data_IF_244278090540
#
_entry.id   IF_244278090540
#
_cell.length_a   1.000
_cell.length_b   1.000
_cell.length_c   1.000
_cell.angle_alpha   90.00
_cell.angle_beta   90.00
_cell.angle_gamma   90.00
#
_symmetry.space_group_name_H-M   'P 1'
#
loop_
_entity.id
_entity.type
_entity.pdbx_description
1 polymer ?
#
# COMPACT_ATOMS: atom_id res chain seq x y z
N UNK A 1 -43.09 47.56 -64.53
CA UNK A 1 -41.79 47.35 -63.52
C UNK A 1 -41.81 45.62 -62.96
N UNK A 2 -41.08 44.90 -63.30
CA UNK A 2 -41.67 43.65 -62.59
C UNK A 2 -42.95 42.60 -62.88
N UNK A 3 -42.76 42.07 -64.04
CA UNK A 3 -43.35 40.47 -64.11
C UNK A 3 -42.76 39.69 -63.03
N UNK A 4 -44.08 38.55 -62.14
CA UNK A 4 -43.34 37.41 -61.73
C UNK A 4 -44.57 36.84 -61.86
N UNK A 5 -44.47 35.60 -62.62
CA UNK A 5 -45.23 34.41 -62.75
C UNK A 5 -45.32 33.54 -61.48
N UNK A 6 -46.59 32.81 -61.37
CA UNK A 6 -47.06 31.61 -60.26
C UNK A 6 -46.45 30.47 -61.51
N UNK A 7 -45.53 29.74 -60.08
CA UNK A 7 -45.00 28.38 -60.65
C UNK A 7 -45.63 27.27 -59.33
N UNK A 8 -46.73 26.11 -59.66
CA UNK A 8 -46.31 25.24 -58.95
C UNK A 8 -45.33 24.38 -58.72
N UNK A 9 -45.11 24.05 -57.63
CA UNK A 9 -44.12 22.94 -56.66
C UNK A 9 -45.08 21.65 -56.60
N UNK A 10 -44.85 20.82 -57.23
CA UNK A 10 -45.15 19.29 -56.81
C UNK A 10 -44.36 19.01 -55.27
N UNK A 11 -45.32 17.77 -54.78
CA UNK A 11 -44.60 17.40 -53.57
C UNK A 11 -44.24 16.15 -53.89
N UNK A 12 -42.45 15.60 -54.15
CA UNK A 12 -42.35 14.27 -53.96
C UNK A 12 -41.71 13.56 -52.95
N UNK A 13 -42.84 12.85 -52.52
CA UNK A 13 -42.74 11.87 -51.46
C UNK A 13 -41.60 10.86 -51.80
N UNK A 14 -40.10 10.84 -51.93
CA UNK A 14 -39.21 9.85 -51.49
C UNK A 14 -39.48 9.00 -50.27
N UNK A 15 -39.97 8.12 -50.82
CA UNK A 15 -39.52 6.11 -50.34
C UNK A 15 -38.23 6.07 -50.63
N UNK A 16 -37.69 6.17 -48.84
CA UNK A 16 -36.14 5.47 -48.72
C UNK A 16 -36.44 4.18 -48.64
N UNK A 17 -36.27 3.26 -49.41
CA UNK A 17 -36.02 1.82 -49.05
C UNK A 17 -34.96 1.15 -48.01
N UNK A 18 -35.37 0.69 -47.10
CA UNK A 18 -34.61 0.09 -46.13
C UNK A 18 -33.61 -1.11 -47.00
N UNK A 19 -32.60 -1.07 -47.07
CA UNK A 19 -32.16 -2.09 -47.53
C UNK A 19 -31.41 -2.53 -46.11
N UNK A 20 -31.86 -3.61 -45.28
CA UNK A 20 -31.28 -4.62 -44.63
C UNK A 20 -30.00 -5.00 -44.95
N UNK A 21 -29.36 -4.07 -44.19
CA UNK A 21 -27.79 -5.31 -43.92
C UNK A 21 -27.87 -5.08 -42.46
N UNK A 22 -27.87 -6.85 -42.87
CA UNK A 22 -27.28 -7.77 -40.92
C UNK A 22 -25.96 -6.83 -40.96
N UNK A 23 -26.06 -6.01 -39.90
CA UNK A 23 -24.98 -5.38 -38.99
C UNK A 23 -24.53 -6.44 -38.29
N UNK A 24 -23.48 -7.90 -39.05
CA UNK A 24 -22.45 -8.57 -37.70
C UNK A 24 -21.92 -7.54 -36.98
N UNK A 25 -22.40 -8.23 -35.19
CA UNK A 25 -22.10 -7.72 -34.72
C UNK A 25 -20.05 -7.02 -34.40
N UNK A 26 -19.91 -6.10 -34.73
CA UNK A 26 -18.61 -5.33 -34.83
C UNK A 26 -17.53 -6.42 -33.62
N UNK A 27 -17.02 -7.32 -33.60
CA UNK A 27 -16.30 -7.30 -32.44
C UNK A 27 -15.53 -6.93 -31.75
N UNK A 28 -16.24 -6.10 -30.81
CA UNK A 28 -14.72 -5.13 -29.66
C UNK A 28 -13.26 -5.32 -30.29
N UNK A 29 -12.82 -4.57 -30.83
CA UNK A 29 -11.10 -4.50 -30.91
C UNK A 29 -10.41 -5.25 -29.69
N UNK A 30 -9.78 -6.72 -30.05
CA UNK A 30 -9.39 -6.84 -29.17
C UNK A 30 -8.42 -6.09 -28.35
N UNK A 31 -8.31 -6.05 -26.65
CA UNK A 31 -7.32 -5.17 -25.94
C UNK A 31 -6.14 -5.74 -26.25
N UNK A 32 -5.12 -4.59 -26.17
CA UNK A 32 -3.41 -4.55 -26.83
C UNK A 32 -3.28 -5.49 -25.34
N UNK A 33 -3.65 -5.15 -23.99
CA UNK A 33 -3.09 -5.50 -22.76
C UNK A 33 -3.56 -6.71 -22.18
N UNK A 34 -2.81 -7.20 -21.67
CA UNK A 34 -3.69 -8.19 -20.35
C UNK A 34 -4.79 -7.66 -19.40
N UNK A 35 -5.73 -9.05 -19.50
CA UNK A 35 -6.89 -7.96 -18.87
C UNK A 35 -6.61 -9.00 -17.24
N UNK A 36 -6.00 -10.10 -17.23
CA UNK A 36 -6.08 -11.26 -16.10
C UNK A 36 -4.79 -12.08 -16.43
N UNK A 37 -4.26 -12.15 -15.09
CA UNK A 37 -3.09 -13.34 -14.66
C UNK A 37 -2.39 -12.47 -13.26
N UNK A 38 -1.16 -12.45 -13.23
CA UNK A 38 -0.25 -12.19 -11.82
C UNK A 38 1.03 -11.23 -12.40
N UNK A 39 1.06 -10.20 -11.68
CA UNK A 39 2.67 -9.62 -12.08
C UNK A 39 3.59 -9.41 -10.40
N UNK A 40 4.81 -10.44 -10.81
CA UNK A 40 5.58 -10.73 -9.58
C UNK A 40 6.42 -9.46 -10.07
N UNK A 41 6.94 -8.70 -8.75
CA UNK A 41 7.86 -7.40 -8.92
C UNK A 41 9.00 -7.72 -7.93
N UNK A 42 9.92 -7.10 -7.99
CA UNK A 42 11.25 -6.85 -7.07
C UNK A 42 11.93 -5.73 -7.20
N UNK A 43 13.00 -5.60 -6.37
CA UNK A 43 13.78 -4.45 -6.08
C UNK A 43 15.21 -4.63 -5.68
N UNK A 44 16.29 -4.61 -6.89
CA UNK A 44 17.50 -4.67 -6.41
C UNK A 44 18.63 -3.63 -5.96
N UNK A 45 18.96 -3.43 -4.64
CA UNK A 45 19.97 -2.45 -4.52
C UNK A 45 21.14 -2.57 -4.61
N UNK A 46 21.84 -1.82 -5.36
CA UNK A 46 23.70 -1.40 -5.37
C UNK A 46 24.20 -0.36 -5.18
N UNK A 47 25.29 -0.26 -5.20
CA UNK A 47 26.19 1.03 -4.92
C UNK A 47 25.64 1.79 -5.64
N UNK A 48 25.58 1.24 -7.57
CA UNK A 48 25.04 1.68 -8.10
C UNK A 48 23.52 2.41 -8.41
N UNK A 49 22.44 2.41 -7.43
CA UNK A 49 21.61 2.42 -7.22
C UNK A 49 20.58 1.78 -7.11
N UNK A 50 19.39 1.56 -7.67
CA UNK A 50 17.96 0.81 -7.37
C UNK A 50 17.83 0.15 -8.51
N UNK A 51 17.86 -1.05 -9.05
CA UNK A 51 16.87 -1.60 -10.34
C UNK A 51 15.58 -2.45 -10.37
N UNK A 52 14.68 -2.28 -10.88
CA UNK A 52 13.49 -2.96 -10.85
C UNK A 52 12.84 -3.78 -11.42
N UNK A 53 12.30 -4.63 -11.13
CA UNK A 53 12.12 -5.87 -12.39
C UNK A 53 10.65 -6.26 -12.01
N UNK A 54 9.87 -6.67 -13.02
CA UNK A 54 8.55 -7.07 -13.07
C UNK A 54 8.22 -7.84 -13.98
N UNK A 55 7.76 -9.20 -13.53
CA UNK A 55 7.12 -10.21 -14.61
C UNK A 55 5.76 -10.77 -14.88
N UNK A 56 5.11 -10.64 -15.70
CA UNK A 56 4.11 -11.45 -16.02
C UNK A 56 3.74 -12.66 -15.92
N UNK A 57 2.49 -13.35 -15.10
CA UNK A 57 2.54 -14.95 -15.14
C UNK A 57 1.29 -15.10 -15.53
N UNK A 58 0.61 -15.48 -16.26
CA UNK A 58 -1.12 -15.97 -17.05
C UNK A 58 -0.85 -16.84 -15.82
N UNK A 59 -0.73 -17.52 -15.24
CA UNK A 59 -1.37 -18.13 -13.77
C UNK A 59 -0.85 -17.62 -12.74
N UNK A 60 -1.14 -17.95 -11.44
CA UNK A 60 -0.47 -18.46 -9.78
C UNK A 60 0.93 -18.33 -10.05
N UNK A 61 2.22 -17.58 -10.03
CA UNK A 61 3.43 -18.06 -10.51
C UNK A 61 3.72 -19.19 -8.85
N UNK A 62 4.98 -20.33 -9.53
CA UNK A 62 4.95 -20.70 -8.54
C UNK A 62 6.54 -21.57 -8.59
N UNK A 63 6.97 -21.57 -7.44
CA UNK A 63 8.06 -22.62 -7.43
C UNK A 63 9.34 -21.79 -7.78
N UNK A 64 10.57 -21.22 -8.07
CA UNK A 64 11.84 -20.88 -8.24
C UNK A 64 11.84 -19.86 -9.61
N UNK A 65 12.09 -18.62 -9.16
CA UNK A 65 11.31 -17.36 -10.18
C UNK A 65 13.06 -16.49 -10.05
N UNK A 66 13.28 -16.14 -11.28
CA UNK A 66 14.34 -15.58 -12.16
C UNK A 66 14.15 -13.97 -12.58
N UNK A 67 13.78 -13.06 -12.02
CA UNK A 67 13.24 -12.15 -12.27
C UNK A 67 14.39 -11.16 -13.30
N UNK A 68 15.63 -11.34 -12.99
CA UNK A 68 16.43 -10.82 -13.76
C UNK A 68 16.31 -10.99 -15.50
N UNK A 69 15.29 -11.77 -15.49
CA UNK A 69 15.26 -12.74 -16.97
C UNK A 69 13.29 -11.95 -17.22
N UNK A 70 13.12 -11.01 -16.64
CA UNK A 70 12.36 -10.27 -17.41
C UNK A 70 13.12 -8.39 -17.33
N UNK A 71 11.95 -7.80 -17.79
CA UNK A 71 12.09 -6.40 -18.28
C UNK A 71 12.08 -5.65 -16.73
N UNK A 72 13.59 -5.08 -16.92
CA UNK A 72 13.83 -3.80 -15.79
C UNK A 72 13.62 -2.72 -16.28
N UNK A 73 12.96 -2.06 -15.07
CA UNK A 73 12.94 -0.82 -14.84
C UNK A 73 13.90 0.77 -13.89
N UNK A 74 14.03 1.60 -14.79
CA UNK A 74 14.62 2.62 -13.54
C UNK A 74 13.73 2.92 -12.08
N UNK A 75 12.32 2.50 -12.19
CA UNK A 75 11.34 2.69 -11.33
C UNK A 75 10.08 1.86 -11.65
N UNK A 76 10.04 1.03 -10.91
CA UNK A 76 8.49 0.45 -10.64
C UNK A 76 8.07 0.11 -8.91
N UNK A 77 7.28 0.95 -8.75
CA UNK A 77 6.68 1.05 -7.04
C UNK A 77 5.09 0.85 -7.76
N UNK A 78 4.25 0.35 -7.57
CA UNK A 78 2.74 0.05 -7.67
C UNK A 78 2.26 0.70 -6.28
N UNK A 79 1.27 1.93 -6.50
CA UNK A 79 0.92 2.42 -5.15
C UNK A 79 -0.70 1.12 -5.06
N UNK A 80 -1.00 1.10 -5.85
CA UNK A 80 -2.75 -0.04 -5.84
C UNK A 80 -2.83 -0.40 -7.23
N UNK A 81 -3.68 -1.46 -7.23
CA UNK A 81 -4.35 -1.65 -8.57
C UNK A 81 -5.49 -1.86 -8.58
N UNK A 82 -6.25 -1.64 -9.92
CA UNK A 82 -7.81 -1.86 -10.35
C UNK A 82 -7.79 -2.54 -11.25
N UNK A 83 -8.70 -3.75 -11.53
CA UNK A 83 -9.07 -4.28 -12.08
C UNK A 83 -7.50 -4.90 -13.19
N UNK A 84 -7.18 -4.40 -14.21
CA UNK A 84 -5.97 -5.19 -14.76
C UNK A 84 -5.16 -3.85 -15.08
N UNK A 85 -5.48 -3.06 -14.62
CA UNK A 85 -4.62 -1.88 -14.29
C UNK A 85 -4.02 -1.61 -13.17
N UNK A 86 -2.50 -0.87 -13.23
CA UNK A 86 -1.65 -0.61 -12.24
C UNK A 86 -1.67 0.83 -12.08
N UNK A 87 -1.55 1.54 -10.86
CA UNK A 87 -1.43 2.91 -10.73
C UNK A 87 0.02 2.86 -9.87
N UNK A 88 0.62 4.55 -10.09
CA UNK A 88 2.03 3.90 -9.29
C UNK A 88 2.91 5.11 -9.95
N UNK A 89 4.37 5.26 -9.80
CA UNK A 89 5.17 5.93 -9.74
C UNK A 89 5.60 5.46 -11.43
N UNK A 90 5.74 6.66 -12.30
CA UNK A 90 6.35 6.25 -13.94
C UNK A 90 7.38 5.46 -13.78
N UNK A 91 7.34 4.90 -14.96
CA UNK A 91 8.13 4.03 -15.24
C UNK A 91 10.30 4.33 -15.78
N UNK A 92 9.87 5.86 -16.10
CA UNK A 92 11.33 7.03 -16.17
C UNK A 92 11.86 7.69 -14.79
N UNK A 93 11.21 7.36 -13.98
CA UNK A 93 11.34 7.69 -12.81
C UNK A 93 10.45 9.37 -12.59
N UNK A 94 10.38 10.34 -13.62
CA UNK A 94 9.34 11.26 -13.37
C UNK A 94 8.08 11.70 -12.42
N UNK A 95 7.89 12.91 -11.91
CA UNK A 95 7.07 13.12 -11.21
C UNK A 95 5.56 13.02 -12.21
N UNK A 96 4.86 11.91 -11.98
CA UNK A 96 3.58 11.64 -12.72
C UNK A 96 3.09 10.60 -11.79
N UNK A 97 1.99 10.69 -12.06
CA UNK A 97 0.79 9.63 -11.47
C UNK A 97 0.98 8.62 -13.01
N UNK A 98 1.04 7.35 -12.72
CA UNK A 98 1.06 6.56 -13.80
C UNK A 98 -0.04 5.59 -14.24
N UNK A 99 -1.05 5.33 -14.73
CA UNK A 99 -1.46 4.23 -15.03
C UNK A 99 -0.93 2.96 -15.88
N UNK A 100 -0.95 2.32 -16.07
CA UNK A 100 0.12 1.01 -16.20
C UNK A 100 -0.52 -0.22 -16.69
N UNK A 101 -0.36 -1.00 -17.62
CA UNK A 101 -0.66 -2.19 -17.99
C UNK A 101 0.51 -2.94 -18.35
N UNK A 102 -0.18 -4.32 -18.78
CA UNK A 102 0.95 -5.49 -19.18
C UNK A 102 0.55 -5.53 -20.71
N UNK A 103 1.28 -5.48 -21.69
CA UNK A 103 1.57 -5.16 -23.23
C UNK A 103 1.05 -7.20 -23.27
N UNK A 104 0.32 -7.33 -24.27
CA UNK A 104 -0.06 -8.72 -24.61
C UNK A 104 0.91 -9.41 -25.62
N UNK A 105 2.02 -8.87 -26.55
CA UNK A 105 3.13 -9.04 -27.18
C UNK A 105 4.41 -9.39 -26.41
N UNK A 106 4.37 -8.67 -25.39
CA UNK A 106 6.18 -9.04 -24.51
C UNK A 106 5.61 -9.71 -22.94
N UNK A 107 4.70 -9.02 -22.62
CA UNK A 107 4.66 -9.55 -21.18
C UNK A 107 5.34 -7.78 -20.25
N UNK A 108 5.28 -7.18 -20.87
CA UNK A 108 6.03 -6.08 -20.09
C UNK A 108 5.26 -5.36 -19.44
N UNK A 109 5.43 -4.57 -18.55
CA UNK A 109 4.58 -3.28 -17.95
C UNK A 109 5.11 -1.87 -18.59
N UNK A 110 4.04 -1.61 -19.08
CA UNK A 110 4.16 -0.13 -19.97
C UNK A 110 3.07 1.15 -19.10
N UNK A 111 3.54 2.16 -19.36
CA UNK A 111 2.71 3.52 -19.11
C UNK A 111 1.66 3.69 -20.29
N UNK A 112 0.78 3.45 -20.16
CA UNK A 112 -0.39 3.82 -20.98
C UNK A 112 -1.30 5.26 -21.22
N UNK A 113 -0.87 5.88 -19.95
CA UNK A 113 -1.49 7.24 -19.75
C UNK A 113 -1.04 8.21 -18.50
N UNK A 114 -0.51 9.27 -17.89
CA UNK A 114 -0.40 9.77 -17.06
C UNK A 114 -1.11 10.98 -16.54
N UNK A 115 -0.54 11.30 -15.59
CA UNK A 115 -0.59 13.35 -14.93
C UNK A 115 0.16 13.53 -14.30
N UNK A 116 1.22 14.73 -14.80
CA UNK A 116 2.17 15.54 -14.61
C UNK A 116 1.82 15.56 -13.22
N UNK A 117 2.61 15.70 -12.19
CA UNK A 117 2.96 15.96 -10.81
C UNK A 117 3.97 16.67 -10.26
N UNK A 118 3.52 18.04 -9.67
CA UNK A 118 4.46 19.01 -8.92
C UNK A 118 5.43 17.94 -8.36
N UNK A 119 4.95 17.49 -7.36
CA UNK A 119 5.73 16.48 -6.40
C UNK A 119 5.50 14.92 -6.33
N UNK A 120 6.35 14.32 -5.88
CA UNK A 120 6.38 12.78 -6.18
C UNK A 120 5.27 12.12 -5.79
N UNK A 121 5.02 11.26 -6.18
CA UNK A 121 3.24 10.66 -5.90
C UNK A 121 3.70 9.47 -4.61
N UNK A 122 2.60 9.80 -3.31
CA UNK A 122 2.92 9.45 -2.36
C UNK A 122 2.09 8.17 -2.11
N UNK A 123 0.87 8.22 -2.61
CA UNK A 123 -0.72 7.27 -1.78
C UNK A 123 -1.51 7.36 -3.05
N UNK A 124 -2.20 6.34 -3.43
CA UNK A 124 -3.48 6.33 -4.99
C UNK A 124 -4.47 5.12 -4.21
N UNK A 125 -5.89 6.01 -4.01
CA UNK A 125 -6.60 4.94 -3.38
C UNK A 125 -8.01 5.00 -4.71
N UNK A 126 -8.22 3.48 -5.24
CA UNK A 126 -9.20 3.89 -6.22
C UNK A 126 -10.69 3.78 -5.58
N UNK A 127 -11.43 4.59 -5.81
CA UNK A 127 -12.72 4.57 -4.70
C UNK A 127 -13.45 3.76 -5.96
N UNK A 128 -13.66 4.57 -6.72
CA UNK A 128 -13.93 3.20 -7.83
C UNK A 128 -14.10 3.29 -9.40
N UNK A 129 -14.43 3.19 -10.81
CA UNK A 129 -13.86 3.45 -11.71
C UNK A 129 -13.74 4.69 -12.39
N UNK A 130 -14.92 5.65 -12.02
CA UNK A 130 -15.04 7.32 -12.06
C UNK A 130 -14.22 7.90 -11.18
N UNK A 131 -13.44 7.73 -9.70
CA UNK A 131 -12.84 8.08 -8.95
C UNK A 131 -12.14 7.38 -7.88
N UNK A 132 -10.98 8.44 -8.35
CA UNK A 132 -9.91 8.09 -7.20
C UNK A 132 -9.45 9.27 -6.86
N UNK A 133 -8.50 8.81 -5.50
CA UNK A 133 -8.16 9.85 -4.77
C UNK A 133 -6.02 9.61 -4.95
N UNK A 134 -5.25 10.73 -5.01
CA UNK A 134 -3.63 10.57 -4.68
C UNK A 134 -3.35 11.19 -4.06
N UNK A 135 -2.46 11.28 -3.50
CA UNK A 135 -1.50 12.53 -2.39
C UNK A 135 0.20 12.21 -2.71
N UNK A 136 0.49 13.23 -2.48
CA UNK A 136 2.08 14.01 -2.93
C UNK A 136 3.24 14.25 -1.94
N UNK A 137 4.41 13.74 -2.40
CA UNK A 137 5.09 14.25 -1.17
C UNK A 137 4.93 16.05 -1.07
N UNK A 138 5.54 16.25 -0.11
CA UNK A 138 5.91 18.23 0.82
C UNK A 138 4.37 18.85 0.93
N UNK A 139 3.69 18.40 0.07
CA UNK A 139 2.32 19.60 -0.15
C UNK A 139 0.95 18.73 0.85
N UNK A 140 1.26 17.71 1.47
CA UNK A 140 -0.07 17.77 1.95
C UNK A 140 -1.17 17.87 1.43
N UNK A 141 -1.10 17.34 0.01
CA UNK A 141 -2.12 17.64 -0.75
C UNK A 141 -2.99 16.74 -1.28
N UNK A 142 -4.04 16.62 -1.53
CA UNK A 142 -5.47 15.28 -1.97
C UNK A 142 -5.64 16.06 -3.46
N UNK A 143 -5.77 15.09 -4.13
CA UNK A 143 -6.17 15.44 -5.13
C UNK A 143 -7.23 14.46 -5.94
N UNK A 144 -8.19 14.64 -6.72
CA UNK A 144 -8.93 13.68 -7.26
C UNK A 144 -9.20 13.15 -8.73
N UNK A 145 -9.27 12.47 -8.77
CA UNK A 145 -9.13 12.12 -10.99
C UNK A 145 -9.93 10.68 -10.98
N UNK A 146 -10.15 11.21 -12.32
CA UNK A 146 -10.48 9.76 -12.82
C UNK A 146 -9.89 8.49 -13.24
N UNK A 147 -10.05 7.41 -12.72
CA UNK A 147 -9.31 6.57 -12.82
C UNK A 147 -9.33 5.93 -14.63
N UNK A 148 -10.45 6.12 -14.89
CA UNK A 148 -10.63 5.14 -16.21
C UNK A 148 -9.62 5.99 -17.54
N UNK A 149 -9.76 7.73 -17.18
CA UNK A 149 -9.23 8.08 -18.35
C UNK A 149 -8.06 9.31 -17.93
N UNK A 150 -7.50 9.00 -16.85
CA UNK A 150 -6.63 9.77 -16.03
C UNK A 150 -6.92 11.03 -16.09
N UNK A 151 -8.15 11.78 -15.81
CA UNK A 151 -8.54 13.27 -15.89
C UNK A 151 -8.42 13.94 -14.60
N UNK A 152 -8.04 14.66 -14.84
CA UNK A 152 -7.48 15.63 -13.15
C UNK A 152 -9.24 15.97 -12.84
N UNK A 153 -9.60 15.66 -11.72
CA UNK A 153 -10.77 16.09 -11.31
C UNK A 153 -11.08 17.29 -10.18
N UNK A 154 -9.97 17.81 -9.44
CA UNK A 154 -9.53 19.06 -8.97
C UNK A 154 -8.76 18.24 -7.76
N UNK A 155 -8.63 19.69 -6.86
CA UNK A 155 -8.15 19.39 -5.52
C UNK A 155 -9.27 19.27 -4.20
N UNK A 156 -8.59 18.88 -3.42
CA UNK A 156 -9.12 19.41 -1.79
C UNK A 156 -8.81 20.19 -1.24
N UNK A 157 -9.43 21.73 -0.50
CA UNK A 157 -8.78 22.53 0.00
C UNK A 157 -8.37 21.58 1.41
N UNK A 158 -7.42 21.60 1.85
CA UNK A 158 -6.71 20.95 2.97
C UNK A 158 -5.89 22.06 3.52
N UNK A 159 -6.07 23.61 3.55
CA UNK A 159 -5.72 24.31 4.24
C UNK A 159 -5.62 24.28 5.68
N UNK A 160 -7.04 24.11 6.43
CA UNK A 160 -7.50 23.94 7.53
C UNK A 160 -6.82 22.43 8.52
N UNK A 161 -6.40 21.54 7.52
CA UNK A 161 -5.56 20.13 8.04
C UNK A 161 -4.81 20.44 8.74
N UNK A 162 -4.21 19.52 9.53
CA UNK A 162 -2.87 19.47 10.81
C UNK A 162 -1.49 19.63 9.81
N UNK A 163 -0.63 20.86 10.27
CA UNK A 163 0.30 20.59 9.18
C UNK A 163 1.69 21.21 10.23
N UNK A 164 2.89 20.74 10.11
CA UNK A 164 3.96 20.41 10.70
C UNK A 164 4.89 21.36 9.61
N UNK A 165 5.04 22.08 9.38
CA UNK A 165 6.10 22.90 7.99
C UNK A 165 7.48 23.07 8.06
N UNK A 166 7.96 22.50 9.22
CA UNK A 166 9.33 22.14 10.18
C UNK A 166 9.45 20.99 9.63
N UNK A 167 9.03 19.94 9.26
CA UNK A 167 9.22 18.56 9.43
C UNK A 167 9.69 18.03 7.93
N UNK A 168 10.61 17.44 7.56
CA UNK A 168 10.95 16.58 6.22
C UNK A 168 10.02 16.50 5.93
N UNK A 169 9.02 15.24 6.70
CA UNK A 169 7.48 14.44 6.29
C UNK A 169 6.66 14.77 6.44
N UNK A 170 6.07 15.22 5.64
CA UNK A 170 4.73 16.15 5.74
C UNK A 170 3.54 15.34 5.24
N UNK A 171 3.17 14.41 5.10
CA UNK A 171 2.66 13.85 3.90
C UNK A 171 1.73 12.79 4.08
N UNK A 172 0.58 12.90 3.15
CA UNK A 172 -0.21 11.79 3.82
C UNK A 172 -0.03 10.72 2.78
N UNK A 173 0.65 9.59 4.06
CA UNK A 173 1.48 8.48 3.80
C UNK A 173 0.36 7.30 3.02
N UNK A 174 -0.84 7.18 3.81
CA UNK A 174 -1.84 5.94 3.75
C UNK A 174 -3.57 6.82 3.99
N UNK A 175 -4.12 6.39 2.64
CA UNK A 175 -5.62 6.84 2.33
C UNK A 175 -6.59 5.49 2.76
N UNK A 176 -7.62 5.89 3.51
CA UNK A 176 -8.44 4.87 3.98
C UNK A 176 -10.02 5.63 3.48
N UNK A 177 -10.95 4.47 2.58
CA UNK A 177 -12.07 4.94 1.89
C UNK A 177 -13.22 4.34 2.76
N UNK A 178 -13.99 4.71 3.36
CA UNK A 178 -15.00 4.15 4.07
C UNK A 178 -16.47 4.10 3.08
N UNK A 179 -16.60 3.45 2.30
CA UNK A 179 -17.99 3.60 1.67
C UNK A 179 -19.27 3.90 2.26
N UNK A 180 -20.09 3.35 3.34
CA UNK A 180 -21.22 3.45 3.88
C UNK A 180 -21.20 5.31 4.28
N UNK A 181 -20.32 5.49 4.20
CA UNK A 181 -20.92 7.22 4.80
C UNK A 181 -19.74 8.11 3.17
N UNK A 182 -19.67 7.09 2.01
CA UNK A 182 -18.58 8.02 1.39
C UNK A 182 -17.48 9.08 1.80
N UNK A 183 -16.69 8.55 3.00
CA UNK A 183 -15.61 9.64 4.21
C UNK A 183 -13.82 8.69 3.50
N UNK A 184 -13.15 9.88 3.43
CA UNK A 184 -12.06 9.63 2.94
C UNK A 184 -11.41 9.65 4.39
N UNK A 185 -10.36 8.89 4.43
CA UNK A 185 -9.46 8.91 6.28
C UNK A 185 -7.82 9.09 5.41
N UNK A 186 -7.01 10.36 5.51
CA UNK A 186 -6.26 10.69 5.38
C UNK A 186 -4.85 10.52 6.32
N UNK A 187 -4.28 9.67 6.37
CA UNK A 187 -3.29 9.61 7.51
C UNK A 187 -2.32 10.66 7.28
N UNK A 188 -1.71 11.06 8.15
CA UNK A 188 -0.82 11.87 8.01
C UNK A 188 0.45 11.11 8.52
N UNK A 189 1.25 11.49 7.84
CA UNK A 189 2.65 11.35 8.63
C UNK A 189 3.69 12.27 8.23
N UNK A 190 4.53 12.59 9.58
CA UNK A 190 5.36 13.51 9.66
C UNK A 190 6.57 13.49 10.53
N UNK A 191 7.66 13.55 10.14
CA UNK A 191 9.15 13.45 11.27
C UNK A 191 9.69 14.20 10.78
N UNK A 192 10.75 14.22 11.37
CA UNK A 192 12.02 15.85 11.28
C UNK A 192 13.92 15.06 11.16
N UNK A 193 14.23 15.24 10.13
CA UNK A 193 15.36 14.45 10.09
C UNK A 193 16.86 15.16 11.28
N UNK A 194 16.17 15.73 11.92
CA UNK A 194 16.62 16.67 12.98
C UNK A 194 16.34 16.13 14.21
N UNK A 195 15.83 15.10 14.80
CA UNK A 195 15.34 14.11 15.27
C UNK A 195 15.77 12.72 14.57
N UNK A 196 15.99 11.65 15.46
CA UNK A 196 16.24 10.09 14.77
C UNK A 196 15.08 10.33 14.20
N UNK A 197 14.96 9.33 13.21
CA UNK A 197 14.31 9.79 11.45
C UNK A 197 12.35 9.45 11.21
N UNK A 198 12.15 9.89 12.50
CA UNK A 198 10.61 9.69 13.01
C UNK A 198 9.90 10.17 14.14
N UNK A 199 10.64 10.93 15.34
CA UNK A 199 10.57 10.90 16.83
C UNK A 199 9.46 12.49 17.45
N UNK A 200 8.90 13.25 15.99
CA UNK A 200 8.55 14.27 16.26
C UNK A 200 6.99 14.32 16.53
N UNK A 201 5.91 13.16 15.79
CA UNK A 201 4.84 13.38 16.24
C UNK A 201 4.52 12.40 17.74
N UNK A 202 3.98 13.21 18.65
CA UNK A 202 3.18 11.99 20.04
C UNK A 202 1.83 11.61 19.45
N UNK A 203 1.45 12.16 19.06
CA UNK A 203 -0.49 11.88 18.65
C UNK A 203 -0.34 11.19 16.88
N UNK A 204 -1.42 10.56 16.52
CA UNK A 204 -1.69 10.15 14.92
C UNK A 204 -2.82 11.25 14.68
N UNK A 205 -2.40 11.54 13.77
CA UNK A 205 -3.32 13.06 12.93
C UNK A 205 -3.73 12.37 12.02
N UNK A 206 -5.43 11.72 11.88
CA UNK A 206 -5.84 11.56 10.21
C UNK A 206 -7.10 12.76 9.71
N UNK A 207 -7.01 13.33 8.58
CA UNK A 207 -7.94 14.16 7.90
C UNK A 207 -8.97 13.42 7.48
N UNK A 208 -10.14 13.63 7.79
CA UNK A 208 -11.16 13.91 7.54
C UNK A 208 -12.08 13.93 6.45
N UNK A 209 -12.64 13.57 4.64
CA UNK A 209 -12.71 14.02 4.01
C UNK A 209 -14.39 13.55 3.52
N UNK A 210 -15.00 14.87 3.65
CA UNK A 210 -16.41 14.20 2.65
C UNK A 210 -16.29 14.11 1.21
N UNK A 211 -16.41 12.73 0.52
CA UNK A 211 -16.30 12.68 -0.70
C UNK A 211 -17.50 13.32 -1.86
N UNK A 212 -18.46 13.52 -1.06
CA UNK A 212 -19.98 13.84 -1.35
C UNK A 212 -19.71 14.92 -1.97
N UNK A 213 -19.01 16.09 -0.60
CA UNK A 213 -18.78 17.43 -0.72
C UNK A 213 -17.81 17.72 -1.51
N UNK A 214 -16.79 16.95 -1.53
CA UNK A 214 -15.27 17.51 -1.91
C UNK A 214 -14.24 18.18 -0.90
N UNK A 215 -14.83 17.62 0.30
CA UNK A 215 -14.36 18.93 1.09
C UNK A 215 -13.54 18.47 2.52
N UNK A 216 -12.76 18.65 3.02
CA UNK A 216 -12.16 18.78 4.33
C UNK A 216 -12.94 19.00 5.41
N UNK A 217 -13.23 17.94 6.51
CA UNK A 217 -14.24 18.16 7.45
C UNK A 217 -14.01 18.58 9.08
N UNK A 218 -12.38 17.71 9.13
CA UNK A 218 -11.80 17.91 10.36
C UNK A 218 -10.54 17.06 10.60
N UNK A 219 -9.69 17.27 11.48
CA UNK A 219 -8.52 16.22 11.84
C UNK A 219 -8.98 15.53 13.42
N UNK A 220 -9.18 14.38 13.15
CA UNK A 220 -9.65 13.39 14.18
C UNK A 220 -8.00 12.82 14.35
N UNK A 221 -7.46 13.39 15.98
CA UNK A 221 -6.97 12.76 16.68
C UNK A 221 -6.40 11.80 17.44
N UNK A 222 -5.79 10.75 17.73
CA UNK A 222 -5.28 9.97 19.13
C UNK A 222 -3.99 10.53 19.46
N UNK A 223 -3.89 10.35 20.67
CA UNK A 223 -3.22 10.75 22.08
C UNK A 223 -2.38 9.88 22.02
N UNK A 224 -1.03 9.79 22.65
CA UNK A 224 0.04 8.95 23.01
C UNK A 224 0.21 7.79 21.55
N UNK A 225 -0.01 7.82 20.40
CA UNK A 225 0.62 6.82 19.90
C UNK A 225 1.43 7.75 18.14
N UNK A 226 2.06 6.43 17.70
CA UNK A 226 2.88 7.68 16.82
C UNK A 226 3.00 6.59 15.62
N UNK A 227 3.51 7.16 13.97
CA UNK A 227 3.79 6.31 12.98
C UNK A 227 2.14 5.26 11.83
N UNK A 228 1.39 6.49 11.94
CA UNK A 228 0.25 6.18 11.26
C UNK A 228 0.31 5.08 10.32
N UNK A 229 1.22 4.38 9.61
CA UNK A 229 1.93 4.08 8.41
C UNK A 229 2.79 2.92 8.96
N UNK A 230 2.88 1.92 7.91
CA UNK A 230 4.23 0.92 7.63
C UNK A 230 4.99 1.22 6.44
N UNK A 231 5.90 0.45 6.71
CA UNK A 231 6.97 0.33 4.94
C UNK A 231 6.70 -0.84 4.29
N UNK A 232 5.21 -0.38 4.05
CA UNK A 232 4.95 -1.78 2.47
C UNK A 232 3.70 -1.26 2.08
N UNK A 233 2.86 -1.39 1.07
CA UNK A 233 2.19 -1.23 0.85
C UNK A 233 0.41 -1.34 1.55
N UNK A 234 0.04 -0.63 2.58
CA UNK A 234 -0.55 -0.85 3.63
C UNK A 234 -2.14 -1.18 2.62
N UNK A 235 -3.35 -1.81 3.18
CA UNK A 235 -4.59 -1.55 2.86
C UNK A 235 -5.31 -1.14 3.74
N UNK A 236 -6.32 -0.34 2.89
CA UNK A 236 -7.43 -0.03 3.43
C UNK A 236 -8.09 -1.16 4.90
N UNK A 237 -8.19 -0.94 6.20
CA UNK A 237 -8.36 -2.01 7.10
C UNK A 237 -10.22 -1.35 7.24
N UNK A 238 -10.72 -1.59 6.64
CA UNK A 238 -12.02 -1.35 7.03
C UNK A 238 -13.34 -2.34 6.94
N UNK A 239 -13.74 -2.47 8.41
CA UNK A 239 -14.63 -4.02 8.51
C UNK A 239 -16.08 -3.51 7.89
N UNK A 240 -16.85 -4.41 8.10
CA UNK A 240 -18.24 -4.51 7.32
C UNK A 240 -19.11 -3.62 8.33
N UNK A 241 -18.78 -3.44 9.35
CA UNK A 241 -19.82 -2.35 10.06
C UNK A 241 -19.27 -0.98 9.85
N UNK A 242 -18.12 -0.69 8.98
CA UNK A 242 -17.59 0.18 9.21
C UNK A 242 -16.76 1.21 9.86
N UNK A 243 -15.91 0.75 10.83
CA UNK A 243 -15.00 1.00 11.80
C UNK A 243 -13.69 0.89 10.51
N UNK A 244 -12.87 2.03 10.86
CA UNK A 244 -11.60 2.47 9.83
C UNK A 244 -10.56 2.04 11.12
N UNK A 245 -9.95 1.53 10.61
CA UNK A 245 -8.81 0.54 11.79
C UNK A 245 -7.12 1.38 11.27
N UNK A 246 -6.54 1.95 12.00
CA UNK A 246 -5.18 2.58 11.36
C UNK A 246 -3.96 2.12 12.37
N UNK A 247 -3.14 0.84 11.76
CA UNK A 247 -1.87 0.48 11.86
C UNK A 247 -0.78 1.43 12.46
N UNK A 248 -0.39 1.60 13.53
CA UNK A 248 0.75 2.17 13.94
C UNK A 248 2.17 1.27 13.63
N UNK A 249 3.29 1.78 12.97
CA UNK A 249 4.19 0.59 12.78
C UNK A 249 4.89 0.46 14.30
N UNK A 250 5.26 1.11 15.19
CA UNK A 250 5.67 0.88 16.02
C UNK A 250 7.32 1.45 16.60
N UNK A 251 8.18 0.96 17.02
CA UNK A 251 9.47 1.14 17.38
C UNK A 251 10.47 0.61 16.37
N UNK A 252 10.85 1.94 16.13
CA UNK A 252 12.02 1.88 14.81
C UNK A 252 13.54 2.13 14.78
N UNK A 253 14.01 2.88 15.90
CA UNK A 253 15.04 3.45 16.23
C UNK A 253 16.18 2.72 17.16
N UNK A 254 17.16 3.06 16.88
CA UNK A 254 18.66 2.84 17.69
C UNK A 254 19.02 4.09 18.61
N UNK A 255 18.16 4.84 18.59
CA UNK A 255 18.36 6.29 19.47
C UNK A 255 18.12 6.20 21.15
N UNK A 256 17.58 5.00 21.54
CA UNK A 256 17.86 4.63 23.21
C UNK A 256 16.38 4.70 23.67
N UNK A 257 15.18 4.91 22.56
CA UNK A 257 13.97 4.43 22.71
C UNK A 257 13.28 2.95 22.25
N UNK A 258 14.12 1.76 22.55
CA UNK A 258 13.45 0.79 22.74
C UNK A 258 13.53 -0.52 23.96
N UNK A 259 12.46 -1.06 24.02
CA UNK A 259 12.46 -2.54 24.92
C UNK A 259 11.22 -1.99 25.43
N UNK A 260 11.24 -2.39 27.25
CA UNK A 260 9.89 -2.56 27.92
C UNK A 260 9.98 -1.57 28.32
N UNK A 261 10.68 -0.52 28.59
CA UNK A 261 10.80 0.43 29.08
C UNK A 261 10.35 2.19 28.09
N UNK A 262 10.47 1.77 26.96
CA UNK A 262 10.04 2.82 26.07
C UNK A 262 8.64 3.75 26.32
N UNK A 263 8.61 4.42 25.96
CA UNK A 263 7.42 5.29 26.38
C UNK A 263 6.21 4.39 25.21
N UNK A 264 4.75 4.52 25.92
CA UNK A 264 3.73 3.98 25.02
C UNK A 264 3.84 4.00 23.32
N UNK A 265 3.49 5.75 22.99
CA UNK A 265 3.34 6.04 22.02
C UNK A 265 4.34 5.77 20.99
N UNK A 266 5.54 5.24 21.85
CA UNK A 266 6.63 4.67 20.13
C UNK A 266 6.12 2.68 19.92
N UNK A 267 5.47 2.56 20.94
CA UNK A 267 5.06 0.85 20.41
C UNK A 267 3.50 0.84 19.31
N UNK A 268 3.85 -0.16 18.56
CA UNK A 268 2.75 -0.55 17.83
C UNK A 268 1.33 -0.14 17.90
N UNK A 269 0.44 0.12 18.03
CA UNK A 269 -0.99 0.01 17.95
C UNK A 269 -1.91 0.25 16.95
N UNK A 270 -2.81 -0.99 16.75
CA UNK A 270 -3.86 -0.53 16.02
C UNK A 270 -5.13 0.42 16.59
N UNK A 271 -5.28 1.42 15.97
CA UNK A 271 -6.46 2.75 16.51
C UNK A 271 -7.28 2.18 15.72
N UNK A 272 -8.71 2.71 16.35
CA UNK A 272 -9.90 2.54 15.62
C UNK A 272 -10.88 4.28 15.90
N UNK A 273 -11.32 4.02 14.08
CA UNK A 273 -12.57 5.24 14.35
C UNK A 273 -13.98 4.31 13.98
N UNK A 274 -14.35 4.57 15.08
CA UNK A 274 -16.10 3.44 15.27
C UNK A 274 -16.35 3.97 13.92
N UNK A 275 -17.56 3.04 13.17
CA UNK A 275 -18.95 2.99 11.90
C UNK A 275 -19.50 4.51 12.45
N UNK A 276 -19.78 4.85 11.33
CA UNK A 276 -20.45 6.29 11.09
C UNK A 276 -19.95 7.36 11.90
N UNK A 277 -18.41 7.39 13.01
CA UNK A 277 -18.07 8.61 13.42
C UNK A 277 -16.63 8.98 12.84
N UNK A 278 -16.18 10.59 13.12
CA UNK A 278 -15.15 10.82 12.38
C UNK A 278 -14.38 11.32 13.79
N UNK A 279 -14.00 10.96 14.82
CA UNK A 279 -13.07 10.58 15.58
C UNK A 279 -12.52 9.07 16.07
N UNK A 280 -11.28 9.17 16.66
CA UNK A 280 -11.24 7.72 17.06
C UNK A 280 -11.70 7.20 18.52
N UNK A 281 -11.94 5.77 18.31
CA UNK A 281 -12.32 5.39 20.10
C UNK A 281 -11.16 5.91 20.83
N UNK A 282 -11.10 6.50 21.70
CA UNK A 282 -9.89 6.86 22.79
C UNK A 282 -9.79 5.16 23.15
N UNK A 283 -10.53 4.65 23.44
CA UNK A 283 -10.30 3.56 24.61
C UNK A 283 -10.11 2.62 23.71
N UNK A 284 -9.68 2.33 22.22
CA UNK A 284 -9.49 1.24 21.48
C UNK A 284 -8.07 1.61 21.52
N UNK A 285 -6.76 0.46 21.60
CA UNK A 285 -5.88 1.05 21.03
C UNK A 285 -5.02 -0.78 21.30
N UNK A 286 -5.10 -1.44 19.93
CA UNK A 286 -4.62 -2.90 20.32
C UNK A 286 -3.43 -2.93 20.35
N UNK A 287 -2.60 -3.37 21.08
CA UNK A 287 -0.93 -3.89 20.62
C UNK A 287 -0.89 -5.59 20.38
N UNK A 288 -0.73 -5.92 19.22
CA UNK A 288 -0.85 -7.52 18.69
C UNK A 288 0.63 -7.90 19.14
N UNK A 289 1.55 -7.23 19.22
CA UNK A 289 2.85 -7.80 19.97
C UNK A 289 2.90 -8.33 21.81
N UNK A 290 2.06 -7.29 22.51
CA UNK A 290 1.72 -7.53 23.70
C UNK A 290 1.04 -8.73 23.88
N UNK A 291 -0.61 -8.49 22.78
CA UNK A 291 -0.88 -9.81 23.31
C UNK A 291 -0.64 -11.64 22.65
N UNK A 292 0.59 -11.56 22.11
CA UNK A 292 1.39 -12.65 21.98
C UNK A 292 2.35 -12.86 23.07
N UNK A 293 2.21 -11.88 24.10
CA UNK A 293 3.14 -12.53 25.32
C UNK A 293 4.82 -11.45 25.24
N UNK A 294 4.84 -10.99 23.91
CA UNK A 294 5.87 -10.33 23.49
C UNK A 294 6.31 -8.67 23.97
N UNK A 295 5.38 -8.25 25.39
CA UNK A 295 5.76 -7.14 25.78
C UNK A 295 7.06 -6.52 26.11
N UNK A 296 8.29 -7.50 25.93
CA UNK A 296 10.04 -7.44 26.85
C UNK A 296 10.42 -7.14 24.97
N UNK A 297 9.79 -7.41 24.37
CA UNK A 297 10.68 -7.45 22.44
C UNK A 297 11.41 -5.69 22.60
N UNK A 298 12.89 -5.93 22.27
CA UNK A 298 13.51 -4.20 22.19
C UNK A 298 13.01 -3.64 20.99
N UNK A 299 13.00 -4.52 19.82
CA UNK A 299 11.86 -3.71 18.79
C UNK A 299 10.34 -4.82 18.28
N UNK A 300 9.75 -3.33 18.39
CA UNK A 300 8.25 -3.89 18.36
C UNK A 300 7.79 -3.04 17.27
N UNK A 301 7.16 -3.99 16.04
CA UNK A 301 7.03 -3.72 14.80
C UNK A 301 5.81 -4.46 14.11
N UNK A 302 4.87 -3.68 14.08
CA UNK A 302 3.27 -4.16 12.53
C UNK A 302 3.33 -3.56 11.66
N UNK A 303 3.15 -4.24 10.61
CA UNK A 303 3.60 -4.50 9.21
C UNK A 303 2.80 -4.52 8.70
N UNK A 304 2.23 -4.77 6.86
CA UNK A 304 1.02 -5.50 6.26
C UNK A 304 0.19 -5.47 6.66
N UNK A 305 -0.64 -4.79 7.43
CA UNK A 305 -2.17 -5.62 8.00
C UNK A 305 -3.20 -5.28 6.83
N UNK A 306 -3.36 -6.56 6.95
CA UNK A 306 -4.86 -6.75 6.14
C UNK A 306 -6.07 -7.30 6.58
N UNK A 307 -7.31 -6.52 6.01
CA UNK A 307 -8.68 -7.30 6.74
C UNK A 307 -9.11 -8.17 6.54
N UNK A 308 -9.46 -9.26 6.54
CA UNK A 308 -10.31 -10.71 6.32
C UNK A 308 -11.78 -10.15 6.51
N UNK A 309 -12.50 -10.46 7.50
CA UNK A 309 -13.74 -10.41 7.81
C UNK A 309 -13.94 -11.01 9.25
N UNK A 310 -15.36 -10.15 9.97
CA UNK A 310 -15.99 -10.32 11.27
C UNK A 310 -14.70 -9.90 12.30
N UNK A 311 -14.05 -9.21 11.54
CA UNK A 311 -13.14 -8.61 12.94
C UNK A 311 -11.55 -9.27 12.90
N UNK A 312 -12.12 -9.81 11.79
CA UNK A 312 -9.96 -10.54 11.79
C UNK A 312 -9.47 -10.07 10.76
N UNK A 313 -8.08 -9.62 10.76
CA UNK A 313 -6.84 -8.80 10.05
C UNK A 313 -5.85 -9.81 10.04
N UNK A 314 -5.14 -9.84 9.46
CA UNK A 314 -3.56 -10.52 9.20
C UNK A 314 -2.49 -9.25 9.44
N UNK A 315 -1.56 -9.59 10.11
CA UNK A 315 -0.01 -8.56 9.90
C UNK A 315 0.82 -9.25 10.03
N UNK A 316 1.69 -8.47 10.09
CA UNK A 316 3.86 -9.25 10.53
C UNK A 316 3.97 -8.53 11.71
N UNK A 317 4.44 -8.90 12.62
CA UNK A 317 4.64 -8.63 13.92
C UNK A 317 5.98 -9.16 14.36
N UNK A 318 6.57 -7.83 15.17
CA UNK A 318 7.53 -8.62 16.23
C UNK A 318 7.13 -10.45 17.13
N UNK A 319 7.36 -11.44 17.00
CA UNK A 319 7.20 -12.07 17.58
C UNK A 319 7.83 -13.35 17.96
N UNK A 320 9.16 -13.08 17.90
CA UNK A 320 10.08 -13.96 17.64
C UNK A 320 11.45 -13.24 18.73
N UNK A 321 12.72 -14.09 19.42
CA UNK A 321 13.57 -14.09 20.19
C UNK A 321 14.82 -13.22 18.73
N UNK A 322 15.29 -12.39 19.42
CA UNK A 322 16.30 -11.71 18.76
C UNK A 322 17.67 -12.57 18.75
N UNK A 323 18.68 -12.56 17.47
CA UNK A 323 20.05 -13.37 17.40
C UNK A 323 20.65 -12.44 18.74
N UNK A 324 21.49 -13.55 19.15
CA UNK A 324 22.15 -12.75 20.60
C UNK A 324 23.02 -12.07 20.08
N UNK A 325 23.70 -11.79 19.21
CA UNK A 325 24.87 -10.30 18.17
C UNK A 325 23.84 -9.47 18.12
N UNK A 326 22.68 -9.49 18.04
CA UNK A 326 21.66 -8.07 17.82
C UNK A 326 21.73 -7.53 19.40
N UNK A 327 21.13 -8.64 19.95
CA UNK A 327 21.64 -8.51 21.58
C UNK A 327 22.57 -7.71 22.27
N UNK A 328 23.61 -8.20 21.83
CA UNK A 328 25.01 -7.94 22.06
C UNK A 328 25.41 -5.89 21.82
N UNK A 329 25.00 -6.14 20.50
CA UNK A 329 25.33 -4.60 20.01
C UNK A 329 24.07 -3.79 20.71
N UNK A 330 23.11 -4.18 21.03
CA UNK A 330 21.88 -3.16 22.03
C UNK A 330 22.35 -2.85 23.11
N UNK A 331 23.17 -3.65 23.42
CA UNK A 331 24.03 -3.78 24.90
C UNK A 331 24.77 -2.59 24.88
N UNK A 332 25.81 -2.73 23.95
CA UNK A 332 27.39 -1.57 23.15
C UNK A 332 25.99 -0.39 22.89
N UNK A 333 25.70 -0.13 22.27
CA UNK A 333 25.06 0.84 21.76
C UNK A 333 24.15 1.63 23.03
N UNK A 334 23.62 1.27 24.30
CA UNK A 334 22.93 1.49 25.80
C UNK A 334 23.90 2.22 26.48
N UNK A 335 25.24 1.69 26.23
CA UNK A 335 26.46 2.35 27.33
C UNK A 335 27.56 3.25 26.40
N UNK A 336 26.80 3.73 25.16
CA UNK A 336 27.22 4.06 24.53
C UNK A 336 29.15 3.68 24.40
N UNK A 337 29.53 2.47 23.99
CA UNK A 337 30.60 2.20 23.32
C UNK A 337 30.12 1.51 22.15
N UNK A 338 29.18 1.19 21.58
CA UNK A 338 29.28 1.15 19.83
C UNK A 338 30.33 1.84 19.10
N UNK A 339 30.68 0.82 18.42
CA UNK A 339 31.60 1.34 17.08
C UNK A 339 31.01 2.03 16.04
N UNK A 340 31.40 2.53 15.17
CA UNK A 340 30.83 2.95 13.31
C UNK A 340 30.39 1.81 12.88
N UNK A 341 30.90 0.45 12.33
CA UNK A 341 31.71 -0.55 12.10
C UNK A 341 30.19 -1.46 13.06
N UNK A 342 29.84 -1.55 14.20
CA UNK A 342 29.08 -2.35 14.96
C UNK A 342 27.83 -1.28 14.83
N UNK A 343 27.36 -0.35 14.77
CA UNK A 343 26.32 0.46 14.54
C UNK A 343 25.53 0.04 12.94
N UNK A 344 26.96 -0.20 11.68
CA UNK A 344 26.06 -0.22 10.88
C UNK A 344 25.52 -1.97 10.86
N UNK A 345 25.98 -2.70 11.78
CA UNK A 345 25.73 -4.53 11.72
C UNK A 345 24.49 -4.47 12.39
N UNK A 346 24.69 -3.32 13.40
CA UNK A 346 23.74 -3.48 14.57
C UNK A 346 22.34 -3.20 13.84
N UNK A 347 22.37 -2.16 12.82
CA UNK A 347 21.12 -1.54 12.38
C UNK A 347 20.71 -2.94 10.92
N UNK A 348 21.55 -3.50 10.23
CA UNK A 348 21.42 -4.37 9.02
C UNK A 348 20.77 -5.64 9.98
N UNK A 349 21.47 -6.03 11.32
CA UNK A 349 20.56 -6.87 11.91
C UNK A 349 19.35 -6.75 12.25
N UNK A 350 19.23 -5.11 12.98
CA UNK A 350 17.78 -4.89 13.20
C UNK A 350 16.48 -5.09 12.00
N UNK A 351 17.18 -5.07 10.90
CA UNK A 351 16.06 -4.27 9.59
C UNK A 351 16.13 -5.74 9.01
N UNK A 352 17.10 -6.78 8.52
CA UNK A 352 17.08 -7.52 7.76
C UNK A 352 17.28 -9.39 8.43
N UNK A 353 17.19 -9.17 10.00
CA UNK A 353 17.45 -10.68 10.30
C UNK A 353 15.48 -10.73 10.32
N UNK A 354 15.39 -12.57 10.35
CA UNK A 354 14.37 -12.79 10.06
C UNK A 354 13.83 -13.01 12.02
N UNK A 355 13.11 -12.03 12.49
CA UNK A 355 12.63 -11.38 13.92
C UNK A 355 11.04 -11.87 13.95
N UNK A 356 10.58 -11.04 12.57
CA UNK A 356 8.68 -11.45 12.37
C UNK A 356 8.47 -12.65 12.14
N UNK A 357 6.77 -12.25 12.48
CA UNK A 357 5.67 -13.30 12.38
C UNK A 357 4.54 -13.08 11.56
N UNK A 358 4.24 -13.67 10.43
CA UNK A 358 2.77 -13.22 10.29
C UNK A 358 1.68 -14.07 11.64
N UNK A 359 0.80 -13.13 12.24
CA UNK A 359 -0.05 -13.57 12.81
C UNK A 359 -1.72 -13.29 12.51
N UNK A 360 -2.31 -13.43 12.81
CA UNK A 360 -4.00 -13.45 12.74
C UNK A 360 -3.99 -12.72 14.24
N UNK A 361 -4.62 -11.24 14.10
CA UNK A 361 -5.94 -10.72 14.41
C UNK A 361 -7.22 -10.45 15.05
N UNK A 362 -7.90 -10.70 15.78
CA UNK A 362 -8.81 -10.26 16.10
C UNK A 362 -8.86 -8.93 16.80
N UNK A 363 -9.56 -8.37 16.22
CA UNK A 363 -9.67 -6.64 16.37
C UNK A 363 -10.84 -6.39 17.01
N UNK A 364 -12.04 -7.33 17.43
CA UNK A 364 -13.05 -6.82 18.39
C UNK A 364 -12.63 -7.53 19.92
N UNK A 365 -11.47 -8.61 19.88
CA UNK A 365 -10.88 -9.03 21.27
C UNK A 365 -9.73 -8.78 21.23
N UNK A 366 -9.42 -7.96 20.60
CA UNK A 366 -7.88 -7.61 21.06
C UNK A 366 -7.07 -8.61 21.05
N UNK A 367 -7.00 -9.48 20.71
CA UNK A 367 -5.95 -10.78 20.64
C UNK A 367 -5.60 -10.99 19.22
N UNK A 368 -4.35 -11.62 19.24
CA UNK A 368 -3.61 -12.31 18.11
C UNK A 368 -2.57 -13.90 18.45
N UNK A 369 -2.83 -14.65 17.61
CA UNK A 369 -2.32 -16.01 17.39
C UNK A 369 -1.08 -15.79 15.96
N UNK A 370 0.14 -16.08 16.50
CA UNK A 370 0.90 -16.36 15.60
C UNK A 370 0.65 -17.46 14.30
N UNK A 371 0.83 -17.02 13.26
CA UNK A 371 0.45 -18.33 12.48
C UNK A 371 2.07 -18.88 11.94
N UNK A 372 2.17 -20.49 12.95
CA UNK A 372 3.22 -20.99 13.18
C UNK A 372 3.90 -21.60 12.07
N UNK A 373 3.09 -21.83 11.35
CA UNK A 373 3.77 -22.82 9.95
C UNK A 373 4.47 -21.55 8.61
N UNK A 374 4.51 -20.96 9.45
CA UNK A 374 5.49 -19.89 8.13
C UNK A 374 6.54 -19.32 8.86
N UNK A 375 7.53 -19.30 7.73
CA UNK A 375 9.06 -19.34 8.62
C UNK A 375 9.08 -18.01 9.09
N UNK A 376 10.29 -17.24 9.71
CA UNK A 376 10.76 -16.26 10.41
C UNK A 376 10.61 -15.27 9.00
N UNK A 377 10.50 -13.48 9.47
CA UNK A 377 10.83 -12.95 8.04
C UNK A 377 11.19 -11.50 8.37
N UNK A 378 11.84 -11.15 7.87
CA UNK A 378 12.61 -10.10 8.39
C UNK A 378 11.69 -8.73 7.86
N UNK A 379 12.24 -7.53 8.93
CA UNK A 379 11.43 -6.58 9.33
C UNK A 379 11.19 -5.38 8.41
N UNK A 380 12.04 -5.93 7.28
CA UNK A 380 12.66 -4.82 6.47
C UNK A 380 11.98 -4.81 4.84
N UNK A 381 11.64 -6.84 4.84
CA UNK A 381 10.80 -6.69 3.54
C UNK A 381 9.85 -6.13 3.33
N UNK A 382 9.66 -5.08 2.11
CA UNK A 382 8.28 -4.03 2.17
C UNK A 382 6.71 -5.38 2.20
N UNK A 383 5.99 -5.28 3.24
CA UNK A 383 5.23 -6.51 3.12
C UNK A 383 4.26 -6.13 2.40
N UNK A 384 3.72 -6.40 1.44
CA UNK A 384 2.93 -5.98 0.45
C UNK A 384 2.00 -7.36 0.32
N UNK A 385 0.83 -7.15 1.81
CA UNK A 385 0.25 -8.26 1.42
C UNK A 385 -1.57 -8.23 0.23
N UNK A 386 -1.41 -9.31 0.25
CA UNK A 386 -2.43 -9.26 -0.93
C UNK A 386 -3.97 -10.83 -0.41
N UNK A 387 -4.75 -10.61 -0.75
CA UNK A 387 -5.99 -10.65 -0.41
C UNK A 387 -6.83 -11.34 -1.42
N UNK A 388 -6.62 -12.66 -2.08
CA UNK A 388 -7.15 -12.86 -3.82
C UNK A 388 -7.80 -14.26 -3.16
N UNK A 389 -9.63 -14.24 -3.60
CA UNK A 389 -10.49 -15.47 -3.29
C UNK A 389 -10.54 -15.79 -1.91
N UNK A 390 -10.46 -15.33 -1.01
CA UNK A 390 -10.21 -15.89 0.66
C UNK A 390 -9.03 -16.43 0.54
N UNK A 391 -8.08 -15.99 -0.08
CA UNK A 391 -6.55 -16.51 0.23
C UNK A 391 -5.78 -15.37 0.85
N UNK A 392 -4.64 -15.14 1.77
CA UNK A 392 -3.68 -14.32 1.96
C UNK A 392 -2.44 -14.94 1.40
N UNK A 393 -1.75 -13.72 0.64
CA UNK A 393 -0.12 -13.44 -0.02
C UNK A 393 0.44 -12.96 0.83
N UNK A 394 1.41 -13.84 1.76
CA UNK A 394 1.94 -13.06 2.75
C UNK A 394 3.95 -13.40 2.39
N UNK A 395 4.24 -12.18 2.19
CA UNK A 395 5.57 -12.15 1.61
C UNK A 395 6.62 -12.64 2.72
N UNK A 396 7.54 -13.70 2.64
CA UNK A 396 8.08 -14.14 3.42
C UNK A 396 9.79 -13.90 3.07
N UNK A 397 10.67 -12.99 3.80
CA UNK A 397 11.77 -12.81 3.10
C UNK A 397 13.18 -13.06 4.61
N UNK A 398 13.26 -14.38 4.39
CA UNK A 398 14.35 -15.42 5.24
C UNK A 398 15.89 -15.33 4.61
N UNK A 399 16.96 -14.55 4.91
CA UNK A 399 18.47 -15.00 3.80
C UNK A 399 19.03 -15.99 4.09
N UNK A 400 18.89 -16.45 5.79
CA UNK A 400 19.58 -17.76 6.07
C UNK A 400 18.46 -19.20 5.63
N UNK A 401 17.52 -18.80 5.55
CA UNK A 401 16.93 -20.06 4.50
C UNK A 401 16.69 -19.89 2.91
N UNK A 402 17.66 -18.56 2.05
CA UNK A 402 17.28 -18.46 1.09
C UNK A 402 15.69 -18.24 0.61
N UNK A 403 14.66 -17.60 1.15
CA UNK A 403 13.43 -17.51 1.54
C UNK A 403 14.02 -16.07 0.77
N UNK A 404 12.77 -15.62 -0.59
CA UNK A 404 12.41 -14.10 -0.34
C UNK A 404 11.12 -14.56 -1.71
N UNK A 405 10.07 -14.43 -0.99
CA UNK A 405 8.63 -14.34 -1.86
C UNK A 405 7.36 -14.73 -1.23
N UNK A 406 6.43 -15.43 -1.88
CA UNK A 406 4.90 -15.51 -1.16
C UNK A 406 4.84 -16.71 -0.76
N UNK A 407 4.09 -16.58 0.40
CA UNK A 407 3.42 -18.04 0.59
C UNK A 407 1.81 -17.52 0.75
N UNK A 408 1.10 -18.52 0.03
CA UNK A 408 -0.25 -18.73 0.44
C UNK A 408 -0.78 -19.29 1.65
N UNK A 409 -1.52 -18.10 2.26
CA UNK A 409 -2.13 -18.87 3.89
C UNK A 409 -4.03 -18.79 3.09
N UNK A 410 -4.76 -19.88 3.81
CA UNK A 410 -6.13 -20.13 3.72
C UNK A 410 -6.87 -20.47 5.12
N UNK A 411 -7.82 -18.87 5.13
CA UNK A 411 -7.93 -19.21 6.78
C UNK A 411 -8.77 -20.29 7.08
N UNK A 412 -9.60 -21.09 6.24
CA UNK A 412 -9.93 -21.81 6.61
C UNK A 412 -9.90 -23.35 6.70
N UNK A 413 -8.74 -23.42 5.88
CA UNK A 413 -8.07 -24.49 6.35
C UNK A 413 -6.90 -23.99 7.93
N UNK A 414 -6.28 -23.04 7.89
CA UNK A 414 -5.55 -22.96 9.15
C UNK A 414 -4.06 -23.18 8.85
N UNK A 415 -3.81 -23.29 7.10
CA UNK A 415 -2.90 -23.81 6.59
C UNK A 415 -1.48 -22.73 5.98
N UNK A 416 -0.68 -22.77 5.29
CA UNK A 416 0.40 -21.81 4.56
C UNK A 416 1.23 -23.11 3.73
N UNK A 417 0.88 -22.43 2.51
CA UNK A 417 1.96 -23.07 1.40
C UNK A 417 2.68 -22.31 0.82
N UNK A 418 4.04 -22.83 0.59
CA UNK A 418 4.90 -22.02 -0.54
C UNK A 418 4.43 -21.68 -1.35
N UNK A 419 4.33 -20.45 -2.10
CA UNK A 419 4.22 -20.00 -3.20
C UNK A 419 5.28 -20.16 -4.48
N UNK A 420 6.08 -18.75 -4.33
CA UNK A 420 7.14 -18.57 -5.26
C UNK A 420 7.97 -18.12 -4.23
N UNK A 421 9.42 -18.11 -5.02
CA UNK A 421 10.48 -17.75 -4.55
C UNK A 421 11.11 -17.45 -5.45
N UNK A 422 11.77 -15.85 -5.26
CA UNK A 422 12.66 -15.27 -6.40
C UNK A 422 13.75 -15.63 -5.83
N UNK A 423 15.07 -16.16 -6.84
CA UNK A 423 16.19 -15.95 -6.93
C UNK A 423 17.22 -15.37 -7.35
N UNK A 424 17.06 -14.60 -8.01
CA UNK A 424 17.49 -13.49 -8.47
C UNK A 424 16.24 -12.02 -9.14
N UNK A 425 16.80 -11.37 -8.48
CA UNK A 425 16.37 -9.76 -9.11
C UNK A 425 16.14 -8.81 -8.13
N UNK A 426 16.71 -9.19 -6.72
CA UNK A 426 16.35 -8.35 -5.18
C UNK A 426 15.35 -8.88 -4.76
N UNK A 427 15.30 -7.93 -3.60
CA UNK A 427 13.82 -8.51 -2.77
C UNK A 427 12.35 -8.07 -3.23
N UNK A 428 11.53 -8.99 -3.21
CA UNK A 428 10.41 -8.83 -3.24
C UNK A 428 9.21 -8.23 -3.15
N UNK A 429 8.78 -7.25 -4.09
CA UNK A 429 8.08 -6.25 -3.63
C UNK A 429 6.59 -6.33 -3.63
N UNK A 430 5.52 -6.96 -4.78
CA UNK A 430 4.32 -7.33 -5.21
C UNK A 430 4.40 -8.23 -5.42
N UNK A 431 3.00 -8.81 -5.45
CA UNK A 431 2.39 -9.81 -6.21
C UNK A 431 0.87 -9.11 -6.25
N UNK A 432 0.81 -8.85 -7.59
CA UNK A 432 -0.36 -8.26 -8.42
C UNK A 432 -1.39 -8.68 -8.85
N UNK A 433 -2.27 -9.30 -8.66
CA UNK A 433 -3.53 -10.00 -9.57
C UNK A 433 -4.19 -9.24 -10.37
N UNK A 434 -4.04 -9.44 -11.70
CA UNK A 434 -5.03 -8.98 -12.44
C UNK A 434 -6.47 -9.53 -12.67
N UNK A 435 -7.71 -8.78 -12.75
CA UNK A 435 -8.44 -8.48 -13.42
C UNK A 435 -10.08 -8.34 -14.17
N UNK A 436 -10.56 -8.48 -15.01
CA UNK A 436 -11.10 -8.09 -15.98
C UNK A 436 -12.16 -6.86 -15.38
#
# INVERSE_FOLDING_TARGET
MKTTNLLRSVLFAAVLVSCSSEDEPKSEPESLYQEEGFLLSSISQSTAGYSYYAGFFPQQPSGEVDLTKNTAYSTFLARTSYKNFIYGISLDGDKKLSKQAILKSSGAVVEIASIPLLEYLQAVLIVNENLGVYSTSENRSLFLFNPATMENLGRIDMSKAKNFPENEGNVYGHLSYRPNDNKLFASLLTNSSKTGQFYDAQDVYVEVVDLTTKKWEKTAVFKQATYPVSRGLEHSVVDEAGNVYISTQGQYGLDGQLGPNAAKRSRPQILKIPAGKTDFDSTYAFNPINAVGQQSSMFQLLLGTIYDANGIAYACISAAPYPPRLLELIGKLAVNSITAAEYAELSNLAFYSPVQRWAKLDLNAQTATVISDLPLTAAYSYPSTHKYEGKFYLPVYNPSMNLNGYYQYDPAAGKSEKLVNVTAGGIITDLLKLTK
#
